data_IF_897890984819
#
_entry.id   IF_897890984819
#
_cell.length_a   1.000
_cell.length_b   1.000
_cell.length_c   1.000
_cell.angle_alpha   90.00
_cell.angle_beta   90.00
_cell.angle_gamma   90.00
#
_symmetry.space_group_name_H-M   'P 1'
#
loop_
_entity.id
_entity.type
_entity.pdbx_description
1 polymer ?
#
# COMPACT_ATOMS: atom_id res chain seq x y z
N UNK A 1 -2.57 -2.99 12.40
CA UNK A 1 -2.40 -1.53 11.02
C UNK A 1 -3.84 -1.28 10.05
N UNK A 2 -4.00 -0.40 9.98
CA UNK A 2 -4.76 0.44 9.24
C UNK A 2 -4.46 0.68 7.36
N UNK A 3 -5.18 0.80 6.41
CA UNK A 3 -4.70 0.88 5.10
C UNK A 3 -4.09 2.61 5.15
N UNK A 4 -4.52 3.52 6.40
CA UNK A 4 -3.54 4.84 6.46
C UNK A 4 -2.16 4.61 7.73
N UNK A 5 -1.93 3.50 7.85
CA UNK A 5 -0.69 2.96 8.67
C UNK A 5 0.51 2.71 7.74
N UNK A 6 0.05 1.63 6.64
CA UNK A 6 0.93 1.55 6.08
C UNK A 6 0.88 1.77 4.54
N UNK A 7 0.29 2.81 4.28
CA UNK A 7 0.64 4.18 3.49
C UNK A 7 2.21 5.14 4.01
N UNK A 8 1.55 5.64 5.31
CA UNK A 8 2.56 6.26 5.67
C UNK A 8 3.90 5.16 5.90
N UNK A 9 3.74 4.55 6.19
CA UNK A 9 4.89 3.40 6.31
C UNK A 9 5.92 3.00 5.36
N UNK A 10 5.33 2.93 3.80
CA UNK A 10 5.66 2.85 2.38
C UNK A 10 6.23 4.27 2.26
N UNK A 11 5.42 5.65 2.70
CA UNK A 11 5.79 7.00 2.48
C UNK A 11 7.00 6.95 3.12
N UNK A 12 7.06 7.07 4.12
CA UNK A 12 8.22 6.80 4.95
C UNK A 12 9.72 6.12 4.60
N UNK A 13 9.49 4.85 4.24
CA UNK A 13 10.39 4.02 3.52
C UNK A 13 10.71 4.56 1.97
N UNK A 14 10.13 5.28 1.99
CA UNK A 14 10.09 6.38 0.21
C UNK A 14 9.71 5.06 -0.92
N UNK A 15 8.83 4.25 -0.78
CA UNK A 15 8.15 3.22 -1.66
C UNK A 15 7.69 3.72 -2.45
N UNK A 16 6.76 4.78 -1.69
CA UNK A 16 5.43 5.35 -2.54
C UNK A 16 6.07 6.87 -2.09
N UNK A 17 5.33 7.46 -3.32
CA UNK A 17 5.79 9.05 -2.72
C UNK A 17 4.70 9.95 -2.15
N UNK A 18 3.21 9.53 -2.18
CA UNK A 18 2.22 10.49 -1.03
C UNK A 18 1.71 8.69 -0.69
N UNK A 19 1.32 8.90 0.75
CA UNK A 19 0.29 8.14 1.35
C UNK A 19 -1.39 8.41 0.49
N UNK A 20 -1.65 9.81 0.89
CA UNK A 20 -3.21 10.07 0.32
C UNK A 20 -3.40 9.35 -0.67
N UNK A 21 -2.42 9.05 -1.83
CA UNK A 21 -2.82 8.74 -3.04
C UNK A 21 -2.59 7.34 -3.06
N UNK A 22 -2.00 6.30 -2.69
CA UNK A 22 -1.81 4.85 -2.01
C UNK A 22 -3.16 4.77 -1.59
N UNK A 23 -3.28 5.39 -0.05
CA UNK A 23 -4.86 5.03 0.81
C UNK A 23 -5.81 5.12 -0.55
N UNK A 24 -6.10 6.66 -1.31
CA UNK A 24 -7.12 6.53 -1.87
C UNK A 24 -7.55 5.46 -3.52
N UNK A 25 -6.09 5.00 -3.64
CA UNK A 25 -5.90 4.08 -4.33
C UNK A 25 -6.40 2.46 -3.95
N UNK A 26 -6.44 2.31 -2.85
CA UNK A 26 -6.76 1.13 -1.85
C UNK A 26 -8.68 1.00 -1.61
N UNK A 27 -9.06 2.51 -1.47
CA UNK A 27 -10.33 2.71 -1.21
C UNK A 27 -11.13 2.73 -2.64
N UNK A 28 -10.40 3.19 -3.71
CA UNK A 28 -10.98 3.27 -4.75
C UNK A 28 -11.18 1.45 -5.48
N UNK A 29 -10.35 0.83 -5.37
CA UNK A 29 -10.39 -0.57 -5.52
C UNK A 29 -10.82 -1.57 -4.49
N UNK A 30 -11.56 -0.85 -3.15
CA UNK A 30 -12.21 -1.70 -2.08
C UNK A 30 -10.92 -2.94 -1.89
N UNK A 31 -9.66 -2.46 -1.92
CA UNK A 31 -8.80 -3.62 -1.37
C UNK A 31 -8.70 -2.92 0.11
N UNK A 32 -8.98 -1.79 1.21
CA UNK A 32 -8.47 -0.96 1.60
C UNK A 32 -8.70 -2.66 3.38
N UNK A 33 -9.91 -3.11 2.61
CA UNK A 33 -10.16 -4.32 3.75
C UNK A 33 -9.68 -5.75 3.33
N UNK A 34 -8.93 -6.21 2.15
CA UNK A 34 -8.26 -6.72 1.74
C UNK A 34 -7.12 -6.96 2.34
N UNK A 35 -6.68 -6.27 2.87
CA UNK A 35 -5.03 -5.86 2.93
C UNK A 35 -4.85 -7.30 4.17
N UNK A 36 -3.47 -7.83 3.84
CA UNK A 36 -3.03 -9.04 4.42
C UNK A 36 -2.13 -9.17 4.96
N UNK A 37 -2.22 -9.51 6.55
CA UNK A 37 -0.74 -9.38 7.36
C UNK A 37 0.33 -9.77 7.35
N UNK A 38 1.57 -9.75 6.93
CA UNK A 38 2.57 -10.92 6.68
C UNK A 38 3.71 -9.27 6.34
N UNK A 39 4.82 -10.58 5.75
CA UNK A 39 5.97 -9.45 5.83
C UNK A 39 5.72 -9.69 3.99
N UNK A 40 6.39 -8.62 3.26
CA UNK A 40 6.74 -8.52 1.78
C UNK A 40 7.82 -7.94 1.35
N UNK A 41 8.23 -7.94 0.40
CA UNK A 41 9.35 -7.27 -0.24
C UNK A 41 8.63 -6.36 -1.25
N UNK A 42 8.98 -5.04 -0.55
CA UNK A 42 8.62 -3.85 -1.68
C UNK A 42 9.57 -3.17 -1.97
N UNK A 43 9.91 -2.22 -3.43
CA UNK A 43 10.19 -1.41 -3.39
C UNK A 43 10.31 -0.39 -4.11
N UNK A 44 10.63 0.57 -3.99
CA UNK A 44 10.26 2.09 -4.87
C UNK A 44 9.99 2.10 -6.76
N UNK A 45 10.15 0.78 -7.35
CA UNK A 45 10.33 0.59 -8.95
C UNK A 45 8.79 -0.16 -8.78
N UNK A 46 8.03 -0.87 -7.99
CA UNK A 46 7.19 -0.77 -8.03
C UNK A 46 5.98 -0.08 -8.19
N UNK A 47 5.00 -0.18 -9.02
CA UNK A 47 3.49 0.93 -9.04
C UNK A 47 2.68 0.46 -7.87
N UNK A 48 1.72 1.60 -7.91
CA UNK A 48 1.02 1.42 -6.56
C UNK A 48 -0.06 -0.10 -6.68
N UNK A 49 -0.35 0.02 -8.16
CA UNK A 49 -0.93 -1.37 -8.29
C UNK A 49 -0.49 -2.46 -7.73
N UNK A 50 0.94 -2.55 -8.16
CA UNK A 50 2.05 -3.98 -7.98
C UNK A 50 2.06 -4.46 -6.18
N UNK A 51 2.15 -2.95 -5.34
CA UNK A 51 1.91 -2.77 -3.91
C UNK A 51 0.51 -3.43 -3.78
N UNK A 52 0.25 -2.76 -4.02
CA UNK A 52 -1.63 -2.93 -3.51
C UNK A 52 -2.00 -4.51 -3.61
N UNK A 53 -1.69 -5.14 -4.83
CA UNK A 53 -1.61 -6.61 -5.24
C UNK A 53 -0.92 -7.53 -4.13
N UNK A 54 0.11 -6.96 -4.02
CA UNK A 54 1.16 -7.48 -3.42
C UNK A 54 0.62 -7.78 -1.98
N UNK A 55 0.25 -6.79 -1.63
CA UNK A 55 -0.27 -6.56 0.40
C UNK A 55 -1.80 -6.87 0.40
N UNK A 56 -2.65 -7.63 -0.46
CA UNK A 56 -4.44 -7.60 -0.86
C UNK A 56 -4.09 -9.10 -1.34
N UNK A 57 -5.78 -9.36 -1.01
CA UNK A 57 -6.23 -10.57 -1.80
C UNK A 57 -7.40 -10.72 -1.55
#
# INVERSE_FOLDING_TARGET
MTSSDISSFLEQAGIIQNKQDFEDYLVAQDLSGHIQIGQYELNSTMTMKQIAETITK
#
